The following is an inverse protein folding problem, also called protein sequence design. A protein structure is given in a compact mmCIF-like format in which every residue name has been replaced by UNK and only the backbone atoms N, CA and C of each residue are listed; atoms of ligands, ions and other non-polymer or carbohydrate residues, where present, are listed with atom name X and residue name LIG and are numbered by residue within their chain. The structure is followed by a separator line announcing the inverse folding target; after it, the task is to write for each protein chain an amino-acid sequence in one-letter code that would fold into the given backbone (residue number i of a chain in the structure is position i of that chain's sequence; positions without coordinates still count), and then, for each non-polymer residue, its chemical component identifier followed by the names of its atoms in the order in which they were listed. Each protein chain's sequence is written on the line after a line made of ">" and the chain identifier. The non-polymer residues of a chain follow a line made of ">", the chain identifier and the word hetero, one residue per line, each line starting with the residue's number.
data_IF_422692751730
#
_entry.id   IF_422692751730
#
_cell.length_a   1.000
_cell.length_b   1.000
_cell.length_c   1.000
_cell.angle_alpha   90.00
_cell.angle_beta   90.00
_cell.angle_gamma   90.00
#
_symmetry.space_group_name_H-M   'P 1'
#
loop_
_entity.id
_entity.type
_entity.pdbx_description
1 polymer ?
#
# COMPACT_ATOMS: atom_id res chain seq x y z
N UNK A 1 39.79 2.40 49.33
CA UNK A 1 39.48 1.64 50.57
C UNK A 1 38.81 2.34 51.83
N UNK A 2 37.46 2.74 51.95
CA UNK A 2 37.29 3.02 53.27
C UNK A 2 35.74 3.17 53.01
N UNK A 3 35.46 2.44 54.27
CA UNK A 3 33.80 2.14 54.00
C UNK A 3 32.63 3.32 54.90
N UNK A 4 31.91 3.16 54.28
CA UNK A 4 30.44 3.43 55.35
C UNK A 4 29.31 3.06 54.94
N UNK A 5 28.48 2.35 55.62
CA UNK A 5 27.45 1.73 55.90
C UNK A 5 26.02 1.61 56.85
N UNK A 6 25.26 1.61 56.20
CA UNK A 6 24.09 2.00 57.10
C UNK A 6 22.86 1.03 56.17
N UNK A 7 22.19 -0.09 56.08
CA UNK A 7 21.48 -0.60 57.58
C UNK A 7 20.11 0.25 57.59
N UNK A 8 19.48 -0.81 56.64
CA UNK A 8 17.90 -1.57 57.38
C UNK A 8 17.04 -1.12 58.40
N UNK A 9 15.97 -0.75 58.34
CA UNK A 9 14.76 -1.15 59.01
C UNK A 9 13.43 -1.89 58.48
N UNK A 10 12.70 -2.51 58.46
CA UNK A 10 11.77 -3.17 58.43
C UNK A 10 10.63 -3.36 59.54
N UNK A 11 9.82 -3.07 59.14
CA UNK A 11 8.44 -3.64 60.23
C UNK A 11 7.20 -2.83 59.59
N UNK A 12 5.81 -3.32 59.82
CA UNK A 12 5.35 -4.49 59.89
C UNK A 12 3.55 -4.27 58.94
N UNK A 13 3.22 -5.75 59.20
CA UNK A 13 1.99 -6.37 58.45
C UNK A 13 0.53 -5.94 59.32
N UNK A 14 -0.43 -5.28 58.63
CA UNK A 14 -1.82 -5.29 58.92
C UNK A 14 -2.67 -4.72 57.93
N UNK A 15 -3.66 -5.00 57.78
CA UNK A 15 -5.06 -5.65 58.01
C UNK A 15 -5.77 -6.08 56.65
N UNK A 16 -6.38 -7.25 56.00
CA UNK A 16 -7.48 -7.00 55.23
C UNK A 16 -8.83 -6.57 55.37
N UNK A 17 -9.36 -5.26 54.95
CA UNK A 17 -10.76 -5.65 54.94
C UNK A 17 -11.57 -5.71 53.92
N UNK A 18 -12.37 -6.30 53.75
CA UNK A 18 -12.70 -6.99 52.63
C UNK A 18 -14.48 -5.64 52.66
N UNK A 19 -14.55 -4.88 51.40
CA UNK A 19 -15.99 -4.31 51.49
C UNK A 19 -16.61 -4.65 50.52
N UNK A 20 -17.93 -5.28 50.70
CA UNK A 20 -19.02 -6.50 49.88
C UNK A 20 -19.58 -5.28 49.29
N UNK A 21 -19.85 -5.73 47.85
CA UNK A 21 -20.79 -5.15 47.17
C UNK A 21 -22.29 -4.94 47.23
N UNK A 22 -23.21 -3.83 47.33
CA UNK A 22 -24.27 -3.61 47.48
C UNK A 22 -25.10 -3.19 46.28
N UNK A 23 -25.38 -3.53 45.27
CA UNK A 23 -26.24 -3.08 44.77
C UNK A 23 -28.09 -3.90 44.79
N UNK A 24 -28.85 -2.92 44.85
CA UNK A 24 -29.90 -3.22 45.56
C UNK A 24 -30.81 -3.62 43.66
N UNK A 25 -31.59 -4.85 43.76
CA UNK A 25 -32.45 -5.55 43.24
C UNK A 25 -33.80 -4.87 43.18
N UNK A 26 -34.55 -4.28 42.78
CA UNK A 26 -35.88 -3.90 42.66
C UNK A 26 -36.58 -4.85 41.68
N UNK A 27 -38.15 -5.21 41.79
CA UNK A 27 -38.60 -6.28 41.62
C UNK A 27 -39.52 -6.21 40.66
N UNK A 28 -39.54 -7.53 40.09
CA UNK A 28 -40.40 -7.57 38.78
C UNK A 28 -42.43 -8.18 39.19
N UNK A 29 -42.88 -7.93 38.33
CA UNK A 29 -44.29 -8.20 37.92
C UNK A 29 -45.39 -7.71 39.16
N UNK A 30 -46.59 -6.50 38.50
CA UNK A 30 -48.21 -7.44 38.43
C UNK A 30 -48.40 -6.49 37.12
N UNK A 31 -49.39 -7.15 36.04
CA UNK A 31 -51.00 -7.85 35.41
C UNK A 31 -51.80 -6.93 36.42
N UNK A 32 -52.85 -6.40 35.91
CA UNK A 32 -53.64 -7.29 34.61
C UNK A 32 -54.37 -6.20 33.80
N UNK A 33 -54.40 -6.63 32.88
CA UNK A 33 -56.15 -6.14 32.52
C UNK A 33 -57.00 -5.10 32.06
N UNK A 34 -56.81 -4.42 30.68
CA UNK A 34 -57.92 -3.74 30.47
C UNK A 34 -58.63 -4.10 29.16
N UNK A 35 -59.67 -5.03 28.84
CA UNK A 35 -60.04 -5.69 27.57
C UNK A 35 -61.19 -4.09 26.68
N UNK A 36 -61.08 -4.06 24.98
CA UNK A 36 -61.85 -3.67 24.86
C UNK A 36 -62.14 -2.46 23.90
N UNK A 37 -62.63 -2.33 22.40
CA UNK A 37 -63.04 -1.39 21.68
C UNK A 37 -61.41 -0.99 20.73
N UNK A 38 -61.47 -1.44 19.68
CA UNK A 38 -61.80 -0.75 18.14
C UNK A 38 -60.89 -1.95 16.76
N UNK A 39 -62.26 -2.57 16.56
CA UNK A 39 -62.04 -4.07 15.99
C UNK A 39 -63.07 -2.74 14.64
N UNK A 40 -62.61 -2.06 13.96
CA UNK A 40 -63.00 -1.86 12.64
C UNK A 40 -61.75 -0.90 12.16
N UNK A 41 -61.51 -0.57 10.64
CA UNK A 41 -61.10 0.63 10.00
C UNK A 41 -59.24 0.04 9.52
N UNK A 42 -58.70 -1.05 9.58
CA UNK A 42 -57.77 -1.15 9.36
C UNK A 42 -57.27 -2.15 7.64
N UNK A 43 -58.05 -2.41 7.33
CA UNK A 43 -58.60 -3.02 5.87
C UNK A 43 -58.13 -2.49 4.90
N UNK A 44 -57.96 -1.69 4.45
CA UNK A 44 -57.67 -0.90 3.33
C UNK A 44 -56.16 0.30 3.14
N UNK A 45 -55.61 0.23 3.70
CA UNK A 45 -53.73 0.55 4.03
C UNK A 45 -53.20 -0.44 3.76
N UNK A 46 -53.39 -1.77 3.34
CA UNK A 46 -52.43 -2.72 2.69
C UNK A 46 -51.92 -2.90 1.77
N UNK A 47 -53.38 -2.00 0.66
CA UNK A 47 -52.88 -2.25 -0.71
C UNK A 47 -52.22 -1.29 -1.61
N UNK A 48 -51.29 -0.60 -0.83
CA UNK A 48 -50.88 0.78 -1.28
C UNK A 48 -49.48 1.11 -1.02
N UNK A 49 -48.97 -0.17 -0.50
CA UNK A 49 -47.67 0.37 -0.41
C UNK A 49 -46.78 -0.99 -1.15
N UNK A 50 -47.07 -1.97 -2.19
CA UNK A 50 -47.03 -2.95 -3.06
C UNK A 50 -46.96 -2.48 -4.40
N UNK A 51 -47.00 -1.26 -4.79
CA UNK A 51 -46.29 -0.12 -6.19
C UNK A 51 -44.90 0.40 -5.82
N UNK A 52 -43.83 0.05 -5.46
CA UNK A 52 -42.93 0.58 -6.11
C UNK A 52 -41.84 -0.26 -5.71
N UNK A 53 -42.22 -1.53 -5.93
CA UNK A 53 -40.57 -2.14 -6.66
C UNK A 53 -40.08 -1.57 -8.22
N UNK A 54 -39.11 -0.77 -8.05
CA UNK A 54 -38.62 -0.58 -9.23
C UNK A 54 -37.62 -1.77 -9.50
N UNK A 55 -38.46 -2.34 -10.71
CA UNK A 55 -37.57 -3.59 -11.39
C UNK A 55 -36.65 -2.78 -12.76
N UNK A 56 -35.46 -2.79 -12.13
CA UNK A 56 -34.15 -2.31 -13.22
C UNK A 56 -34.27 -3.04 -14.07
N UNK A 57 -35.57 -3.30 -14.96
CA UNK A 57 -35.35 -4.14 -16.30
C UNK A 57 -34.60 -3.65 -17.31
N UNK A 58 -32.87 -3.43 -16.78
CA UNK A 58 -32.00 -3.46 -17.74
C UNK A 58 -32.26 -4.74 -18.64
N UNK A 59 -32.28 -5.08 -19.69
CA UNK A 59 -32.40 -5.94 -20.60
C UNK A 59 -30.85 -6.49 -20.44
N UNK A 60 -30.55 -7.61 -20.27
CA UNK A 60 -29.67 -8.37 -20.45
C UNK A 60 -29.28 -8.32 -21.52
N UNK A 61 -28.88 -7.53 -22.34
CA UNK A 61 -28.35 -7.57 -23.44
C UNK A 61 -27.10 -8.76 -23.37
N UNK A 62 -26.61 -9.64 -23.98
CA UNK A 62 -25.63 -10.99 -23.23
C UNK A 62 -24.07 -10.45 -22.92
N UNK A 63 -24.19 -9.96 -21.91
CA UNK A 63 -23.17 -9.55 -21.33
C UNK A 63 -21.74 -10.21 -22.20
N UNK A 64 -21.44 -8.98 -23.16
CA UNK A 64 -20.31 -8.76 -23.58
C UNK A 64 -19.71 -9.40 -22.58
N UNK A 65 -18.55 -10.56 -22.02
CA UNK A 65 -17.94 -11.18 -21.00
C UNK A 65 -16.74 -9.92 -21.70
N UNK A 66 -15.89 -8.58 -20.89
CA UNK A 66 -15.13 -7.84 -21.49
C UNK A 66 -13.85 -9.15 -21.81
N UNK A 67 -13.72 -8.80 -23.24
CA UNK A 67 -13.04 -9.90 -23.69
C UNK A 67 -11.91 -10.01 -22.58
N UNK A 68 -11.78 -11.44 -22.54
CA UNK A 68 -10.43 -11.18 -21.36
C UNK A 68 -9.02 -11.51 -22.85
N UNK A 69 -8.58 -9.90 -22.43
CA UNK A 69 -7.51 -10.13 -23.05
C UNK A 69 -6.33 -11.14 -22.22
N UNK A 70 -5.93 -11.53 -23.19
CA UNK A 70 -5.08 -13.10 -23.28
C UNK A 70 -4.10 -12.14 -22.56
N UNK A 71 -3.82 -11.73 -20.73
CA UNK A 71 -3.29 -11.49 -20.37
C UNK A 71 -2.04 -12.52 -20.36
N UNK A 72 -0.74 -12.32 -20.82
CA UNK A 72 0.62 -12.82 -20.43
C UNK A 72 0.68 -12.54 -19.58
N UNK A 73 1.26 -13.87 -19.10
CA UNK A 73 1.99 -13.62 -17.51
C UNK A 73 3.50 -13.73 -17.57
N UNK A 74 4.16 -13.39 -16.47
CA UNK A 74 5.39 -13.52 -16.30
C UNK A 74 5.46 -14.05 -14.73
N UNK A 75 6.22 -15.40 -14.81
CA UNK A 75 6.13 -15.90 -13.90
C UNK A 75 7.50 -15.80 -12.84
N UNK A 76 7.43 -15.56 -11.58
CA UNK A 76 8.76 -14.73 -10.87
C UNK A 76 9.00 -16.69 -10.62
N UNK A 77 10.09 -17.10 -10.61
CA UNK A 77 11.27 -18.01 -10.67
C UNK A 77 11.10 -18.42 -9.37
N UNK A 78 11.26 -17.69 -7.93
CA UNK A 78 11.45 -18.46 -6.70
C UNK A 78 9.74 -18.10 -6.06
N UNK A 79 9.48 -17.39 -6.31
CA UNK A 79 8.11 -17.56 -5.44
C UNK A 79 6.72 -18.44 -6.12
N UNK A 80 6.95 -18.82 -7.64
CA UNK A 80 5.97 -18.82 -8.65
C UNK A 80 4.60 -18.16 -8.74
N UNK A 81 5.05 -17.15 -8.07
CA UNK A 81 3.33 -15.76 -8.09
C UNK A 81 3.78 -15.50 -9.79
N UNK A 82 2.71 -15.34 -10.71
CA UNK A 82 2.18 -14.70 -11.62
C UNK A 82 1.63 -13.29 -11.74
N UNK A 83 2.79 -12.80 -12.53
CA UNK A 83 2.63 -11.62 -12.64
C UNK A 83 1.91 -11.06 -13.97
N UNK A 84 1.54 -9.62 -14.37
CA UNK A 84 0.84 -10.10 -15.70
C UNK A 84 1.97 -9.47 -16.58
N UNK A 85 2.06 -9.14 -18.00
CA UNK A 85 2.85 -8.35 -18.57
C UNK A 85 2.66 -7.10 -18.62
N UNK A 86 1.09 -6.62 -18.78
CA UNK A 86 1.04 -5.70 -19.28
C UNK A 86 -0.20 -5.28 -18.26
N UNK A 87 -0.25 -4.07 -17.98
CA UNK A 87 -1.00 -3.22 -16.70
C UNK A 87 -1.77 -2.61 -17.22
N UNK A 88 -3.27 -2.37 -17.10
CA UNK A 88 -3.98 -1.13 -17.32
C UNK A 88 -4.63 -0.81 -16.11
N UNK A 89 -4.50 0.43 -15.86
CA UNK A 89 -4.70 0.75 -14.85
C UNK A 89 -6.29 1.29 -15.02
N UNK A 90 -7.16 0.86 -14.07
CA UNK A 90 -8.71 1.81 -14.04
C UNK A 90 -8.71 2.89 -13.02
N UNK A 91 -8.74 4.08 -13.63
CA UNK A 91 -8.71 5.39 -13.26
C UNK A 91 -9.89 6.43 -13.74
N UNK A 92 -9.64 7.44 -13.12
CA UNK A 92 -11.09 8.39 -13.54
C UNK A 92 -10.52 8.78 -14.72
N UNK A 93 -8.97 9.46 -14.66
CA UNK A 93 -8.06 9.88 -15.76
C UNK A 93 -7.87 8.41 -16.90
N UNK A 94 -7.37 8.33 -17.83
CA UNK A 94 -6.87 7.69 -18.44
C UNK A 94 -4.95 7.25 -18.55
N UNK A 95 -4.75 6.25 -17.97
CA UNK A 95 -3.48 6.17 -17.69
C UNK A 95 -2.82 5.23 -18.68
N UNK A 96 -1.72 5.47 -19.08
CA UNK A 96 -0.70 4.85 -19.94
C UNK A 96 -0.86 3.13 -19.92
N UNK A 97 -0.50 2.45 -20.74
CA UNK A 97 -0.76 0.92 -20.47
C UNK A 97 1.00 0.82 -19.75
N UNK A 98 1.23 0.23 -18.63
CA UNK A 98 2.16 -0.41 -18.48
C UNK A 98 2.93 -1.81 -18.64
N UNK A 99 4.23 -1.84 -18.97
CA UNK A 99 4.86 -2.94 -19.55
C UNK A 99 5.73 -3.44 -18.57
N UNK A 100 6.00 -4.86 -17.83
CA UNK A 100 6.70 -5.36 -17.11
C UNK A 100 7.91 -5.51 -17.33
N UNK A 101 8.54 -4.70 -16.99
CA UNK A 101 10.38 -4.99 -17.08
C UNK A 101 11.17 -5.68 -16.27
N UNK A 102 10.34 -5.98 -15.21
CA UNK A 102 11.37 -7.25 -14.27
C UNK A 102 10.13 -7.97 -13.59
N UNK A 103 10.56 -8.92 -13.10
CA UNK A 103 9.99 -9.76 -11.65
C UNK A 103 11.07 -9.98 -10.78
N UNK A 104 10.97 -10.12 -9.76
CA UNK A 104 11.85 -10.99 -8.53
C UNK A 104 11.29 -10.39 -7.40
N UNK A 105 12.12 -11.35 -6.25
CA UNK A 105 11.72 -11.85 -4.66
C UNK A 105 12.20 -11.12 -4.11
N UNK A 106 12.19 -10.59 -2.96
CA UNK A 106 12.70 -10.08 -1.88
C UNK A 106 13.10 -10.68 -0.85
N UNK A 107 14.68 -11.12 -0.95
CA UNK A 107 14.47 -12.26 0.10
C UNK A 107 15.35 -11.69 1.54
N UNK A 108 15.65 -11.58 3.19
CA UNK A 108 16.07 -11.34 4.12
C UNK A 108 17.05 -11.74 4.46
N UNK A 109 18.24 -11.50 4.44
CA UNK A 109 19.54 -11.85 4.66
C UNK A 109 20.10 -12.99 5.29
N UNK A 110 19.50 -12.69 6.95
CA UNK A 110 19.93 -14.19 8.12
C UNK A 110 18.94 -15.33 8.04
N UNK A 111 18.06 -15.52 7.50
CA UNK A 111 17.07 -16.61 7.30
C UNK A 111 17.14 -17.46 5.79
N UNK A 112 17.82 -16.16 4.62
CA UNK A 112 17.34 -16.00 2.88
C UNK A 112 15.79 -16.63 3.40
N UNK A 113 15.01 -15.93 3.85
CA UNK A 113 13.12 -15.98 4.06
C UNK A 113 12.92 -14.95 2.58
N UNK A 114 12.19 -15.54 2.09
CA UNK A 114 11.52 -14.64 0.82
C UNK A 114 10.45 -14.48 1.69
N UNK A 115 10.33 -12.55 1.36
CA UNK A 115 9.33 -12.01 1.89
C UNK A 115 7.89 -11.19 0.98
N UNK A 116 8.68 -11.35 -0.12
CA UNK A 116 7.28 -10.87 -1.46
C UNK A 116 7.96 -10.83 -2.52
N UNK A 117 7.65 -11.44 -3.77
CA UNK A 117 7.50 -11.19 -5.37
C UNK A 117 6.71 -9.66 -5.13
N UNK A 118 7.96 -8.84 -6.40
CA UNK A 118 7.91 -7.76 -6.64
C UNK A 118 8.53 -7.60 -8.31
N UNK A 119 7.23 -7.36 -8.95
CA UNK A 119 7.25 -6.64 -10.38
C UNK A 119 7.20 -5.43 -10.38
N UNK A 120 7.84 -5.01 -11.67
CA UNK A 120 8.17 -3.34 -12.01
C UNK A 120 7.92 -3.23 -13.37
N UNK A 121 6.46 -1.79 -13.60
CA UNK A 121 6.50 -1.46 -14.89
C UNK A 121 6.60 -0.20 -15.20
N UNK A 122 6.47 0.24 -16.16
CA UNK A 122 7.05 1.35 -16.50
C UNK A 122 5.72 1.36 -18.02
N UNK A 123 5.79 3.08 -18.63
CA UNK A 123 5.16 3.24 -19.44
C UNK A 123 6.00 3.49 -20.52
N UNK A 124 6.48 2.63 -21.53
CA UNK A 124 7.45 2.89 -22.76
C UNK A 124 7.15 3.47 -23.67
N UNK A 125 5.86 3.87 -24.07
CA UNK A 125 5.54 4.57 -25.22
C UNK A 125 5.28 5.99 -24.72
N UNK A 126 5.62 6.36 -23.89
CA UNK A 126 6.09 7.80 -22.77
C UNK A 126 6.92 8.77 -24.51
N UNK A 127 6.11 9.76 -24.91
CA UNK A 127 7.06 10.43 -26.24
C UNK A 127 8.22 11.10 -25.56
N UNK A 128 8.02 11.76 -24.48
CA UNK A 128 8.75 12.59 -23.71
C UNK A 128 10.20 11.19 -23.04
N UNK A 129 10.13 10.28 -23.31
CA UNK A 129 10.95 9.18 -23.06
C UNK A 129 12.24 8.87 -23.93
N UNK A 130 13.81 9.38 -23.74
CA UNK A 130 14.72 9.50 -24.75
C UNK A 130 15.82 8.73 -23.91
N UNK A 131 16.06 7.36 -24.52
CA UNK A 131 16.95 6.50 -24.58
C UNK A 131 18.08 6.59 -25.02
N UNK A 132 19.44 7.19 -24.66
CA UNK A 132 20.45 7.16 -25.66
C UNK A 132 21.32 5.89 -25.94
N UNK A 133 21.60 5.59 -26.75
CA UNK A 133 22.84 4.04 -26.55
C UNK A 133 23.60 4.08 -25.75
N UNK A 134 24.17 5.10 -25.85
CA UNK A 134 25.68 5.60 -24.61
C UNK A 134 24.63 5.36 -23.04
N UNK A 135 23.96 5.84 -22.95
CA UNK A 135 23.69 5.90 -21.35
C UNK A 135 23.98 4.02 -20.75
N UNK A 136 24.79 4.08 -19.47
CA UNK A 136 24.84 2.76 -19.09
C UNK A 136 23.19 2.63 -18.30
N UNK A 137 22.96 0.87 -18.18
CA UNK A 137 21.60 0.51 -17.86
C UNK A 137 20.73 1.41 -16.58
N UNK A 138 21.68 1.43 -15.34
CA UNK A 138 21.30 2.30 -14.28
C UNK A 138 20.62 3.81 -14.30
N UNK A 139 21.78 4.76 -15.35
CA UNK A 139 20.94 5.71 -15.95
C UNK A 139 20.05 5.61 -16.85
N UNK A 140 19.61 4.27 -17.73
CA UNK A 140 18.40 4.25 -18.39
C UNK A 140 16.90 4.12 -17.80
N UNK A 141 17.60 3.25 -16.39
CA UNK A 141 16.27 2.78 -14.72
C UNK A 141 16.09 4.02 -14.73
N UNK A 142 17.03 5.52 -14.26
CA UNK A 142 16.84 6.09 -13.84
C UNK A 142 15.89 7.32 -14.54
N UNK A 143 16.01 7.15 -15.70
CA UNK A 143 15.89 7.92 -16.52
C UNK A 143 14.23 7.68 -16.98
N UNK A 144 13.94 6.17 -17.33
CA UNK A 144 12.43 5.68 -17.23
C UNK A 144 11.60 6.22 -16.27
N UNK A 145 12.26 6.28 -14.43
CA UNK A 145 11.72 6.50 -13.38
C UNK A 145 11.48 8.10 -13.45
N UNK A 146 12.25 8.71 -13.80
CA UNK A 146 11.95 10.45 -13.87
C UNK A 146 10.93 10.83 -14.68
N UNK A 147 10.68 10.01 -16.20
CA UNK A 147 9.80 11.08 -17.37
C UNK A 147 8.78 9.59 -17.46
N UNK A 148 8.52 8.59 -17.10
CA UNK A 148 7.61 7.95 -17.29
C UNK A 148 6.57 7.46 -16.29
N UNK A 149 5.31 7.12 -16.40
CA UNK A 149 4.39 6.75 -15.08
C UNK A 149 5.06 5.08 -15.23
N UNK A 150 5.04 4.60 -13.68
CA UNK A 150 5.71 3.62 -13.57
C UNK A 150 5.20 2.92 -12.12
N UNK A 151 4.79 1.58 -12.10
CA UNK A 151 4.23 1.09 -11.23
C UNK A 151 5.34 -0.19 -10.47
N UNK A 152 5.42 -0.18 -8.91
CA UNK A 152 5.76 -1.24 -8.48
C UNK A 152 4.50 -2.28 -8.00
N UNK A 153 4.19 -3.41 -8.15
CA UNK A 153 3.44 -4.24 -7.92
C UNK A 153 4.05 -5.64 -6.83
N UNK A 154 3.51 -5.12 -5.30
CA UNK A 154 4.35 -6.17 -4.30
C UNK A 154 3.15 -7.45 -3.96
N UNK A 155 3.89 -8.72 -3.84
CA UNK A 155 2.77 -9.95 -3.98
C UNK A 155 3.19 -10.38 -2.56
N UNK A 156 2.74 -10.41 -1.56
CA UNK A 156 3.49 -11.02 -0.22
C UNK A 156 3.67 -12.56 -1.01
N UNK A 157 4.45 -12.94 -0.56
CA UNK A 157 4.91 -14.42 -0.03
C UNK A 157 4.54 -15.49 0.96
N UNK A 158 4.24 -14.33 1.74
CA UNK A 158 3.44 -15.05 2.92
C UNK A 158 2.36 -14.15 4.41
N UNK A 159 1.81 -14.26 5.09
CA UNK A 159 1.17 -13.50 5.61
C UNK A 159 2.47 -12.41 6.80
N UNK A 160 1.68 -10.71 5.94
CA UNK A 160 2.67 -9.96 7.28
C UNK A 160 1.99 -8.83 7.50
N UNK A 161 2.38 -7.99 7.46
CA UNK A 161 1.42 -6.46 7.80
C UNK A 161 2.19 -5.51 7.26
N UNK A 162 1.03 -4.18 6.90
CA UNK A 162 1.18 -2.92 6.35
C UNK A 162 2.51 -2.23 7.31
N UNK A 163 2.28 -2.40 8.70
CA UNK A 163 3.24 -2.15 9.61
C UNK A 163 4.88 -2.16 9.25
N UNK A 164 5.25 -3.16 9.03
CA UNK A 164 6.29 -4.07 8.63
C UNK A 164 6.43 -3.47 7.54
N UNK A 165 5.99 -3.16 6.19
CA UNK A 165 6.46 -2.66 4.87
C UNK A 165 6.61 -1.09 4.93
N UNK A 166 5.39 -0.36 5.58
CA UNK A 166 5.81 0.98 5.72
C UNK A 166 7.03 1.30 6.61
N UNK A 167 7.36 0.50 7.67
CA UNK A 167 8.08 0.72 8.68
C UNK A 167 10.09 0.51 7.36
N UNK A 168 9.37 -0.69 6.79
CA UNK A 168 10.61 -0.96 5.46
C UNK A 168 11.15 0.68 4.89
N UNK A 169 9.76 1.31 4.12
CA UNK A 169 9.69 2.01 3.11
C UNK A 169 10.44 3.84 3.65
N UNK A 170 10.08 3.76 5.15
CA UNK A 170 10.52 4.90 5.75
C UNK A 170 11.86 4.96 5.63
N UNK A 171 12.40 3.51 6.42
CA UNK A 171 13.74 3.38 6.87
C UNK A 171 14.65 3.65 5.55
N UNK A 172 13.98 3.28 4.25
CA UNK A 172 14.64 3.38 2.60
C UNK A 172 14.96 4.59 2.60
N UNK A 173 13.89 5.31 2.69
CA UNK A 173 14.15 6.87 2.18
C UNK A 173 14.72 7.57 3.23
N UNK A 174 14.44 7.29 4.37
CA UNK A 174 15.42 7.85 5.47
C UNK A 174 16.80 7.67 5.45
N UNK A 175 17.22 6.29 4.58
CA UNK A 175 18.73 6.49 4.14
C UNK A 175 18.97 7.14 2.74
N UNK A 176 18.40 7.47 2.08
CA UNK A 176 18.37 8.18 0.81
C UNK A 176 18.45 9.60 0.90
N UNK A 177 17.55 10.14 1.80
CA UNK A 177 17.63 11.38 2.42
C UNK A 177 19.18 11.72 3.15
N UNK A 178 19.56 10.39 4.14
CA UNK A 178 20.73 11.08 4.51
C UNK A 178 21.70 11.01 3.25
N UNK A 179 22.11 9.99 2.55
CA UNK A 179 22.73 10.08 0.96
C UNK A 179 22.61 11.06 0.31
N UNK A 180 21.70 11.72 0.04
CA UNK A 180 21.43 12.52 -0.95
C UNK A 180 22.18 14.11 -0.25
N UNK A 181 21.26 14.15 1.04
CA UNK A 181 22.28 15.27 1.81
C UNK A 181 24.27 15.16 1.86
N UNK A 182 24.52 14.01 1.78
CA UNK A 182 25.72 13.93 1.62
C UNK A 182 26.32 14.19 0.65
N UNK A 183 25.78 14.01 -0.38
CA UNK A 183 26.13 13.83 -1.97
C UNK A 183 25.89 15.36 -2.71
N UNK A 184 25.13 16.00 -1.72
CA UNK A 184 24.96 17.95 -2.42
C UNK A 184 24.04 17.48 -3.06
N UNK A 185 23.34 16.50 -3.44
CA UNK A 185 22.44 16.64 -4.53
C UNK A 185 20.47 17.01 -3.62
N UNK A 186 20.52 16.92 -2.54
CA UNK A 186 19.72 18.28 -2.03
C UNK A 186 19.81 19.13 -1.67
N UNK A 187 19.61 20.35 -0.79
CA UNK A 187 19.28 21.43 -0.32
C UNK A 187 18.96 21.25 1.09
N UNK A 188 19.92 22.14 2.15
CA UNK A 188 18.94 21.94 3.13
C UNK A 188 17.17 22.34 3.25
N UNK A 189 17.21 23.29 2.87
CA UNK A 189 15.37 23.80 2.47
C UNK A 189 14.97 22.74 1.68
N UNK A 190 15.06 22.03 0.79
CA UNK A 190 14.37 21.03 -0.13
C UNK A 190 14.05 19.78 0.99
N UNK A 191 15.33 19.50 2.16
CA UNK A 191 15.18 18.60 2.86
C UNK A 191 14.46 18.64 4.26
N UNK A 192 14.12 20.12 4.53
CA UNK A 192 13.07 20.42 5.03
C UNK A 192 11.68 20.10 4.85
N UNK A 193 11.21 20.64 3.41
CA UNK A 193 10.32 20.05 2.65
C UNK A 193 9.77 18.68 2.68
N UNK A 194 10.47 18.12 2.05
CA UNK A 194 10.58 16.48 2.23
C UNK A 194 10.29 15.70 3.55
N UNK A 195 10.18 16.36 4.67
CA UNK A 195 10.02 15.89 6.42
C UNK A 195 8.64 15.63 6.08
N UNK A 196 7.50 16.44 5.80
CA UNK A 196 6.30 16.60 5.49
C UNK A 196 5.45 15.23 4.98
N UNK A 197 6.30 15.28 3.35
CA UNK A 197 5.46 14.28 3.00
C UNK A 197 5.94 12.52 3.19
N UNK A 198 6.98 12.30 3.61
CA UNK A 198 7.69 11.46 4.79
C UNK A 198 6.58 11.30 5.94
N UNK A 199 6.15 12.01 6.71
CA UNK A 199 5.47 11.70 7.94
C UNK A 199 4.19 11.67 7.11
N UNK A 200 3.66 12.08 6.48
CA UNK A 200 2.38 11.26 5.14
C UNK A 200 2.29 9.90 4.77
N UNK A 201 3.58 9.53 4.67
CA UNK A 201 3.86 7.87 3.88
C UNK A 201 3.29 7.55 5.23
N UNK A 202 4.07 7.91 6.29
CA UNK A 202 3.93 6.77 7.84
C UNK A 202 2.49 6.79 7.57
N UNK A 203 1.63 7.93 7.63
CA UNK A 203 0.38 7.45 8.55
C UNK A 203 -0.84 6.87 6.92
N UNK A 204 -0.76 6.81 6.12
CA UNK A 204 -1.20 6.13 4.58
C UNK A 204 -1.49 4.36 4.88
N UNK A 205 -0.42 3.77 5.85
CA UNK A 205 -0.90 2.44 6.08
C UNK A 205 -1.40 2.12 7.04
N UNK A 206 -2.36 1.59 7.42
CA UNK A 206 -3.25 1.27 8.46
C UNK A 206 -2.46 0.22 9.14
N UNK A 207 -2.56 -0.41 10.33
CA UNK A 207 -2.32 -1.15 11.56
C UNK A 207 -2.98 -2.97 11.02
N UNK A 208 -3.08 -2.75 9.91
CA UNK A 208 -3.98 -3.98 9.61
C UNK A 208 -2.55 -5.15 8.94
N UNK A 209 -3.59 -6.37 8.81
CA UNK A 209 -2.36 -7.31 8.08
C UNK A 209 -2.26 -7.16 6.78
N UNK A 210 -1.38 -7.83 5.94
CA UNK A 210 -1.28 -7.78 4.22
C UNK A 210 -0.77 -9.43 4.27
N UNK A 211 -2.00 -9.92 3.60
CA UNK A 211 -2.70 -11.09 3.13
C UNK A 211 -1.69 -11.35 2.13
N UNK A 212 -0.89 -13.09 2.46
CA UNK A 212 -0.57 -13.77 1.67
C UNK A 212 -0.86 -13.82 0.07
N UNK A 213 -0.77 -13.43 -0.96
CA UNK A 213 -0.77 -13.21 -2.73
C UNK A 213 -1.52 -11.95 -2.32
N UNK A 214 -2.09 -10.96 -1.58
CA UNK A 214 -2.77 -9.67 -1.95
C UNK A 214 -2.10 -8.96 -2.52
N UNK A 215 -2.12 -8.55 -3.77
CA UNK A 215 -1.22 -7.12 -4.48
C UNK A 215 -1.10 -6.04 -4.26
N UNK A 216 0.04 -5.25 -3.50
CA UNK A 216 -0.32 -3.70 -3.03
C UNK A 216 0.61 -3.27 -4.32
N UNK A 217 -0.34 -2.19 -4.83
CA UNK A 217 0.14 -1.39 -6.00
C UNK A 217 0.32 -0.09 -5.60
N UNK A 218 1.80 0.33 -6.15
CA UNK A 218 2.49 1.36 -5.68
C UNK A 218 2.54 2.17 -7.30
N UNK A 219 2.36 3.29 -7.49
CA UNK A 219 1.71 3.99 -8.73
C UNK A 219 2.48 5.03 -8.55
N UNK A 220 3.83 5.28 -9.35
CA UNK A 220 4.36 6.85 -9.73
C UNK A 220 3.34 7.42 -11.16
N UNK A 221 3.25 8.16 -11.00
CA UNK A 221 2.12 9.61 -12.29
C UNK A 221 3.05 10.03 -13.12
N UNK A 222 3.16 10.22 -14.10
CA UNK A 222 4.16 10.90 -14.76
C UNK A 222 4.80 12.20 -14.34
N UNK A 223 6.12 12.98 -14.50
CA UNK A 223 5.91 14.22 -14.07
C UNK A 223 5.20 15.49 -15.07
N UNK A 224 4.24 15.97 -14.03
CA UNK A 224 3.55 17.24 -15.02
C UNK A 224 4.14 18.72 -14.45
N UNK A 225 4.05 19.28 -15.50
CA UNK A 225 5.35 20.72 -15.53
C UNK A 225 3.90 21.23 -14.04
N UNK A 226 4.92 22.37 -12.67
CA UNK A 226 4.14 23.11 -12.65
C UNK A 226 3.24 22.10 -11.20
N UNK A 227 3.17 20.88 -11.17
CA UNK A 227 2.77 20.40 -10.11
C UNK A 227 3.87 19.27 -9.28
N UNK A 228 3.61 19.08 -8.14
CA UNK A 228 4.08 18.24 -7.04
C UNK A 228 4.05 16.65 -8.28
N UNK A 229 5.17 15.79 -8.16
CA UNK A 229 4.97 14.02 -8.56
C UNK A 229 3.84 12.99 -7.80
N UNK A 230 3.17 12.85 -8.37
CA UNK A 230 2.89 11.92 -7.29
C UNK A 230 2.50 10.69 -7.60
N UNK A 231 2.60 10.05 -6.12
CA UNK A 231 2.78 8.41 -5.55
C UNK A 231 1.18 7.96 -5.16
N UNK A 232 1.07 7.50 -5.76
CA UNK A 232 -0.13 6.79 -5.62
C UNK A 232 0.03 5.22 -4.80
N UNK A 233 -0.33 4.96 -3.36
CA UNK A 233 -0.44 3.57 -2.77
C UNK A 233 -2.51 2.94 -3.36
N UNK A 234 -2.70 2.00 -4.08
CA UNK A 234 -3.12 1.61 -4.07
C UNK A 234 -4.44 1.25 -3.34
N UNK A 235 -5.78 1.81 -2.78
CA UNK A 235 -6.77 1.85 -2.10
C UNK A 235 -5.63 2.34 -0.09
N UNK A 236 -4.80 2.68 -0.20
CA UNK A 236 -4.12 3.45 1.03
C UNK A 236 -3.79 4.86 0.91
N UNK A 237 -3.89 5.67 -0.37
CA UNK A 237 -3.86 7.37 -0.70
C UNK A 237 -2.67 7.57 -1.07
N UNK A 238 -2.29 8.86 -1.75
CA UNK A 238 -1.17 9.48 -2.03
C UNK A 238 -0.40 10.56 -1.65
N UNK A 239 0.85 10.41 -2.31
CA UNK A 239 2.00 11.24 -2.06
C UNK A 239 2.16 12.51 -2.90
N UNK A 240 2.25 13.89 -2.67
CA UNK A 240 3.20 14.46 -3.66
C UNK A 240 4.05 15.37 -2.87
N UNK A 241 5.24 14.67 -4.23
CA UNK A 241 6.57 15.46 -3.57
C UNK A 241 7.59 14.86 -4.62
N UNK A 242 8.17 16.05 -5.47
CA UNK A 242 9.08 15.13 -6.78
C UNK A 242 9.98 14.27 -5.70
N UNK A 243 11.00 14.46 -5.01
CA UNK A 243 11.64 13.73 -4.47
C UNK A 243 11.47 12.41 -3.73
N UNK A 244 10.59 12.21 -2.74
CA UNK A 244 9.71 11.29 -2.34
C UNK A 244 9.11 10.17 -3.47
N UNK A 245 8.57 10.78 -4.25
CA UNK A 245 8.06 10.03 -4.95
C UNK A 245 8.78 9.19 -6.37
N UNK A 246 10.01 9.92 -6.25
CA UNK A 246 10.85 9.33 -7.16
C UNK A 246 12.20 8.75 -6.36
N UNK A 247 12.58 8.94 -5.97
CA UNK A 247 13.51 8.10 -4.63
C UNK A 247 12.80 7.09 -4.42
N UNK A 248 11.74 6.68 -3.83
CA UNK A 248 10.75 5.62 -3.39
C UNK A 248 10.74 4.44 -4.45
N UNK A 249 10.79 4.89 -5.92
CA UNK A 249 10.62 3.85 -6.92
C UNK A 249 12.36 3.49 -6.57
N UNK A 250 13.60 4.68 -7.32
CA UNK A 250 14.70 4.73 -7.22
C UNK A 250 15.42 3.69 -6.20
N UNK A 251 14.82 3.44 -5.39
CA UNK A 251 14.97 2.68 -4.20
C UNK A 251 15.21 0.80 -4.63
N UNK A 252 14.37 1.01 -5.82
CA UNK A 252 14.50 -0.80 -5.83
C UNK A 252 15.44 -1.08 -6.42
N UNK A 253 16.51 0.07 -7.46
CA UNK A 253 17.61 -0.18 -8.68
C UNK A 253 18.91 0.03 -7.90
N UNK A 254 18.87 0.77 -6.49
CA UNK A 254 20.26 1.44 -6.06
C UNK A 254 21.43 0.00 -5.71
N UNK A 255 22.38 -0.04 -5.66
CA UNK A 255 23.19 -0.64 -5.60
C UNK A 255 22.96 -2.00 -5.79
N UNK A 256 22.65 -3.79 -5.10
CA UNK A 256 22.15 -4.36 -5.59
C UNK A 256 20.26 -5.00 -5.24
N UNK A 257 19.54 -3.47 -5.18
CA UNK A 257 18.46 -3.22 -5.09
C UNK A 257 17.56 -4.13 -4.43
N UNK A 258 16.25 -4.11 -3.49
CA UNK A 258 16.08 -4.71 -2.70
C UNK A 258 15.74 -5.91 -3.19
N UNK A 259 15.36 -6.41 -4.20
CA UNK A 259 15.65 -7.34 -4.95
C UNK A 259 16.78 -7.59 -6.47
N UNK A 260 17.95 -8.39 -6.13
CA UNK A 260 18.70 -8.49 -6.95
C UNK A 260 17.99 -9.29 -8.37
N UNK A 261 17.40 -10.21 -8.04
CA UNK A 261 16.72 -10.44 -9.61
C UNK A 261 16.23 -10.00 -10.15
N UNK A 262 15.00 -9.00 -9.69
CA UNK A 262 14.58 -7.60 -10.24
C UNK A 262 15.31 -6.77 -10.97
N UNK A 263 16.46 -6.77 -10.31
CA UNK A 263 17.47 -5.23 -10.73
C UNK A 263 18.11 -6.46 -12.28
N UNK A 264 18.29 -7.43 -11.76
CA UNK A 264 18.90 -8.12 -13.00
C UNK A 264 18.18 -8.16 -14.22
N UNK A 265 17.03 -8.81 -14.00
CA UNK A 265 15.60 -8.45 -15.28
C UNK A 265 15.65 -7.11 -15.52
N UNK A 266 15.17 -6.31 -15.26
CA UNK A 266 14.98 -4.96 -15.78
C UNK A 266 15.82 -4.22 -16.41
N UNK A 267 17.52 -4.52 -15.69
CA UNK A 267 18.92 -4.27 -16.74
C UNK A 267 18.88 -4.77 -17.67
N UNK A 268 18.76 -5.65 -17.96
CA UNK A 268 18.33 -7.14 -19.27
C UNK A 268 17.32 -6.30 -19.98
N UNK A 269 15.88 -6.21 -19.76
CA UNK A 269 15.33 -5.31 -20.76
C UNK A 269 15.52 -4.16 -21.16
N UNK A 270 15.89 -3.50 -20.54
CA UNK A 270 16.36 -1.98 -21.00
C UNK A 270 17.97 -2.35 -21.83
N UNK A 271 18.58 -2.84 -21.41
CA UNK A 271 19.48 -3.18 -22.89
C UNK A 271 18.52 -3.32 -23.93
N UNK A 272 17.78 -4.24 -24.06
CA UNK A 272 17.02 -4.13 -25.01
C UNK A 272 15.76 -3.23 -26.15
N UNK A 273 15.67 -2.11 -24.93
CA UNK A 273 15.39 -1.13 -25.30
C UNK A 273 15.75 0.04 -25.93
N UNK A 274 15.31 0.09 -27.33
CA UNK A 274 16.18 1.67 -28.29
C UNK A 274 14.66 2.13 -28.55
N UNK A 275 14.20 3.38 -27.80
CA UNK A 275 13.21 4.42 -28.27
C UNK A 275 13.78 5.59 -27.83
#
# INVERSE_FOLDING_TARGET
>A
MFFFKYSRTSFALARRYVHTASSSRLPAKRLFWGAGAALAASTSFALILQRNTIRLDADIAPSIEPAAEEQEYIIDPASGIKLPKTIKIASKTPLPTLTCLGVGIRTVSILRIQVYSVGFYADLNNPDLKLEPTMTPDEKIREIVNTCACQVRIVPTRNTSYTHLRDAFIRAIGARLIESRKNGTLTEEQAVEVAAPIRKLKTLFPNTPLVKHSPLDVLLLPPVPGKPRVLAFRDLGVIENDWVATELMLHYFEGDGLSPPLKKMVVESVKSLQT
#
